data_IF_539384912584
#
_entry.id   IF_539384912584
#
_cell.length_a   1.000
_cell.length_b   1.000
_cell.length_c   1.000
_cell.angle_alpha   90.00
_cell.angle_beta   90.00
_cell.angle_gamma   90.00
#
_symmetry.space_group_name_H-M   'P 1'
#
loop_
_entity.id
_entity.type
_entity.pdbx_description
1 polymer ?
#
# COMPACT_ATOMS: atom_id res chain seq x y z
N UNK A 1 9.68 -51.96 1.77
CA UNK A 1 10.41 -52.07 3.16
C UNK A 1 11.14 -50.29 3.07
N UNK A 2 11.29 -49.35 1.95
CA UNK A 2 12.56 -48.21 1.64
C UNK A 2 11.66 -46.95 2.08
N UNK A 3 9.99 -46.95 2.00
CA UNK A 3 9.61 -45.79 2.02
C UNK A 3 8.71 -45.25 3.17
N UNK A 4 9.09 -45.79 4.94
CA UNK A 4 8.80 -45.96 5.86
C UNK A 4 9.59 -44.81 6.39
N UNK A 5 11.22 -45.64 5.82
CA UNK A 5 12.47 -44.93 6.92
C UNK A 5 12.67 -43.27 5.89
N UNK A 6 11.67 -42.92 5.12
CA UNK A 6 11.49 -41.54 4.88
C UNK A 6 10.85 -40.37 5.77
N UNK A 7 10.07 -40.94 6.51
CA UNK A 7 9.09 -40.33 7.83
C UNK A 7 9.90 -40.18 9.49
N UNK A 8 11.08 -40.48 9.39
CA UNK A 8 12.35 -40.61 10.63
C UNK A 8 12.65 -39.00 10.51
N UNK A 9 11.97 -38.16 11.64
CA UNK A 9 12.83 -37.09 11.94
C UNK A 9 14.15 -37.36 12.13
N UNK A 10 15.07 -36.19 11.67
CA UNK A 10 16.69 -36.04 12.00
C UNK A 10 17.43 -36.78 11.04
N UNK A 11 16.92 -37.00 10.03
CA UNK A 11 18.09 -37.58 8.32
C UNK A 11 19.15 -36.00 7.92
N UNK A 12 20.38 -36.83 8.58
CA UNK A 12 21.48 -36.41 7.68
C UNK A 12 21.63 -35.46 6.49
N UNK A 13 20.50 -35.46 5.60
CA UNK A 13 20.58 -35.41 4.53
C UNK A 13 19.32 -34.41 4.27
N UNK A 14 18.17 -33.79 5.23
CA UNK A 14 17.23 -33.12 5.41
C UNK A 14 17.55 -32.29 5.38
N UNK A 15 18.12 -31.01 5.06
CA UNK A 15 17.82 -29.50 5.09
C UNK A 15 16.94 -29.31 5.18
N UNK A 16 16.07 -29.02 6.12
CA UNK A 16 15.19 -27.94 6.52
C UNK A 16 15.29 -26.78 6.50
N UNK A 17 15.10 -25.98 5.63
CA UNK A 17 15.95 -24.87 4.94
C UNK A 17 15.56 -23.59 6.55
N UNK A 18 15.86 -23.08 7.11
CA UNK A 18 15.40 -22.22 8.20
C UNK A 18 15.11 -20.93 7.30
N UNK A 19 13.63 -20.68 7.42
CA UNK A 19 12.88 -19.57 6.93
C UNK A 19 14.05 -17.90 7.34
N UNK A 20 14.49 -17.72 7.19
CA UNK A 20 15.57 -16.74 7.55
C UNK A 20 14.11 -15.62 7.54
N UNK A 21 13.38 -15.50 6.46
CA UNK A 21 12.61 -14.28 6.58
C UNK A 21 11.45 -14.20 7.69
N UNK A 22 11.02 -15.64 8.16
CA UNK A 22 10.15 -15.60 9.17
C UNK A 22 11.16 -15.33 10.69
N UNK A 23 12.27 -15.87 10.60
CA UNK A 23 13.15 -15.57 12.04
C UNK A 23 13.31 -13.93 11.85
N UNK A 24 13.70 -13.49 10.70
CA UNK A 24 14.48 -11.67 10.86
C UNK A 24 12.62 -11.17 11.31
N UNK A 25 11.29 -11.36 10.88
CA UNK A 25 10.77 -10.81 11.28
C UNK A 25 9.83 -11.07 12.78
N UNK A 26 10.80 -12.46 13.34
CA UNK A 26 10.29 -12.52 14.72
C UNK A 26 11.23 -11.89 15.51
N UNK A 27 12.21 -11.78 15.07
CA UNK A 27 13.73 -10.58 15.96
C UNK A 27 13.07 -9.50 15.87
N UNK A 28 12.94 -9.05 14.90
CA UNK A 28 12.88 -7.47 15.10
C UNK A 28 11.13 -7.36 15.57
N UNK A 29 9.97 -8.24 15.82
CA UNK A 29 8.95 -7.96 16.38
C UNK A 29 9.35 -8.08 18.19
N UNK A 30 10.47 -8.89 18.83
CA UNK A 30 10.89 -8.85 20.05
C UNK A 30 11.72 -8.12 20.04
N UNK A 31 12.53 -7.04 19.26
CA UNK A 31 13.08 -5.89 19.57
C UNK A 31 12.26 -4.49 19.60
N UNK A 32 11.21 -5.08 19.11
CA UNK A 32 9.93 -3.79 19.53
C UNK A 32 9.38 -3.49 20.65
N UNK A 33 8.89 -5.08 20.80
CA UNK A 33 8.58 -5.39 22.14
C UNK A 33 9.83 -4.51 23.40
N UNK A 34 10.54 -5.40 23.37
CA UNK A 34 11.70 -5.00 24.39
C UNK A 34 12.11 -3.19 24.39
N UNK A 35 11.91 -2.82 23.47
CA UNK A 35 11.81 -1.11 23.12
C UNK A 35 10.70 -0.21 23.78
N UNK A 36 9.84 -1.05 23.57
CA UNK A 36 8.46 -0.46 24.31
C UNK A 36 8.28 -0.98 25.56
N UNK A 37 8.82 -1.86 26.02
CA UNK A 37 9.03 -1.95 27.80
C UNK A 37 9.74 -0.81 28.56
N UNK A 38 11.20 -0.95 27.88
CA UNK A 38 11.65 -0.04 28.29
C UNK A 38 11.29 1.56 28.26
N UNK A 39 10.66 1.70 27.39
CA UNK A 39 10.01 3.36 27.52
C UNK A 39 8.59 3.22 28.41
N UNK A 40 8.38 1.85 28.27
CA UNK A 40 7.11 1.80 30.02
C UNK A 40 8.20 1.66 31.26
N UNK A 41 9.20 1.36 31.56
CA UNK A 41 10.00 1.23 32.66
C UNK A 41 10.53 3.18 32.81
N UNK A 42 10.85 3.34 31.70
CA UNK A 42 11.28 4.81 31.66
C UNK A 42 10.28 5.88 32.49
N UNK A 43 9.02 5.88 31.77
CA UNK A 43 7.70 6.37 32.29
C UNK A 43 7.47 6.38 33.61
N UNK A 44 7.38 5.28 34.01
CA UNK A 44 7.09 4.47 35.62
C UNK A 44 8.23 5.01 36.26
N UNK A 45 9.64 4.55 35.68
CA UNK A 45 10.41 4.80 37.02
C UNK A 45 9.86 6.54 37.19
N UNK A 46 10.03 7.31 36.22
CA UNK A 46 9.68 8.92 36.69
C UNK A 46 8.85 9.59 37.28
N UNK A 47 7.50 8.57 37.20
CA UNK A 47 6.36 8.40 38.06
C UNK A 47 6.07 7.92 39.22
N UNK A 48 7.21 7.27 39.93
CA UNK A 48 7.58 6.72 41.01
C UNK A 48 8.27 7.90 41.78
N UNK A 49 9.29 8.76 40.82
CA UNK A 49 10.25 9.68 41.40
C UNK A 49 9.97 11.20 41.59
N UNK A 50 7.91 11.36 41.53
CA UNK A 50 7.45 12.37 41.59
C UNK A 50 6.58 12.22 42.77
N UNK A 51 6.46 11.14 43.37
CA UNK A 51 5.62 11.31 44.72
C UNK A 51 6.23 11.36 46.01
N UNK A 52 7.12 12.73 46.15
CA UNK A 52 8.20 12.94 47.51
C UNK A 52 8.49 14.05 47.53
N UNK A 53 7.99 14.94 46.99
CA UNK A 53 7.52 16.66 47.71
C UNK A 53 6.34 17.37 47.47
N UNK A 54 6.27 17.73 48.93
CA UNK A 54 4.73 18.92 49.00
C UNK A 54 5.29 20.14 47.60
N UNK A 55 3.75 20.67 47.27
CA UNK A 55 3.84 21.72 46.88
C UNK A 55 3.82 23.26 47.48
N UNK A 56 5.02 24.12 47.02
CA UNK A 56 5.50 25.50 47.20
C UNK A 56 5.65 26.29 45.91
N UNK A 57 4.34 26.38 46.34
CA UNK A 57 3.91 27.96 45.69
C UNK A 57 4.58 29.45 46.53
N UNK A 58 5.69 29.96 45.21
CA UNK A 58 6.25 31.42 45.44
C UNK A 58 5.99 31.83 44.13
N UNK A 59 5.10 33.02 44.11
CA UNK A 59 5.25 33.72 42.80
C UNK A 59 6.40 34.77 42.72
N UNK A 60 6.74 35.13 41.84
CA UNK A 60 6.87 36.84 41.42
C UNK A 60 6.67 37.20 39.78
N UNK A 61 5.77 38.41 39.81
CA UNK A 61 5.45 39.03 38.79
C UNK A 61 6.47 40.07 38.10
N UNK A 62 6.18 39.99 36.84
CA UNK A 62 5.77 40.86 36.01
C UNK A 62 7.39 42.29 35.75
N UNK A 63 7.79 43.06 34.83
CA UNK A 63 6.82 43.12 33.72
C UNK A 63 7.78 43.55 32.35
N UNK A 64 7.46 44.33 30.91
CA UNK A 64 7.38 45.15 30.41
C UNK A 64 8.53 45.07 29.54
N UNK A 65 8.46 45.23 27.99
CA UNK A 65 7.68 46.15 27.00
C UNK A 65 7.73 45.99 25.65
N UNK A 66 6.54 46.55 24.91
CA UNK A 66 6.79 47.24 23.90
C UNK A 66 7.93 46.60 22.43
N UNK A 67 7.00 47.16 21.35
CA UNK A 67 6.04 46.82 20.73
C UNK A 67 6.62 46.33 18.94
N UNK A 68 5.91 46.72 17.97
CA UNK A 68 6.24 46.87 16.67
C UNK A 68 5.48 45.61 15.45
N UNK A 69 4.23 45.37 15.20
CA UNK A 69 3.47 45.72 14.58
C UNK A 69 4.51 46.03 12.94
N UNK A 70 3.84 45.14 12.35
CA UNK A 70 3.92 45.05 10.47
C UNK A 70 2.43 44.69 9.97
N UNK A 71 1.98 45.99 9.88
CA UNK A 71 1.04 45.77 8.42
C UNK A 71 1.74 46.76 7.67
N UNK A 72 1.88 46.59 6.42
CA UNK A 72 1.41 47.45 5.05
C UNK A 72 1.38 45.97 4.18
N UNK A 73 0.07 46.34 3.48
CA UNK A 73 -0.71 45.94 2.47
C UNK A 73 -0.25 46.68 1.22
N UNK A 74 -0.18 46.58 0.34
CA UNK A 74 -0.46 47.18 -1.00
C UNK A 74 -1.86 46.89 -1.65
N UNK A 75 -2.59 46.85 -1.61
CA UNK A 75 -3.97 46.52 -2.48
C UNK A 75 -3.44 46.92 -3.96
N UNK A 76 -4.17 45.65 -4.91
CA UNK A 76 -4.47 46.02 -6.55
C UNK A 76 -4.98 45.37 -7.01
N UNK A 77 -5.82 44.29 -6.87
CA UNK A 77 -7.25 44.00 -7.80
C UNK A 77 -6.22 43.43 -9.07
N UNK A 78 -6.32 41.84 -8.93
CA UNK A 78 -6.92 41.86 -10.50
C UNK A 78 -7.40 40.30 -10.12
N UNK A 79 -8.91 40.24 -9.15
CA UNK A 79 -10.08 39.13 -9.32
C UNK A 79 -9.66 38.91 -10.38
N UNK A 80 -9.20 37.59 -10.89
CA UNK A 80 -9.35 36.61 -11.90
C UNK A 80 -11.09 36.04 -11.60
N UNK A 81 -12.39 36.40 -12.16
CA UNK A 81 -13.35 35.84 -12.39
C UNK A 81 -13.55 34.45 -11.53
N UNK A 82 -14.04 34.45 -10.56
CA UNK A 82 -14.21 32.86 -10.34
C UNK A 82 -15.51 32.15 -11.27
N UNK A 83 -14.78 31.90 -12.58
CA UNK A 83 -15.16 31.08 -13.65
C UNK A 83 -15.67 29.98 -13.11
N UNK A 84 -16.89 29.64 -13.17
CA UNK A 84 -17.69 28.29 -12.67
C UNK A 84 -17.06 27.20 -12.40
N UNK A 85 -17.19 26.75 -11.12
CA UNK A 85 -16.65 25.73 -10.94
C UNK A 85 -17.53 24.27 -11.90
N UNK A 86 -16.70 24.46 -13.51
CA UNK A 86 -17.47 22.92 -13.67
C UNK A 86 -17.11 21.79 -13.29
N UNK A 87 -18.18 21.20 -12.34
CA UNK A 87 -17.81 20.06 -11.80
C UNK A 87 -17.69 19.17 -13.19
N UNK A 88 -16.60 18.95 -13.46
CA UNK A 88 -15.92 18.00 -14.71
C UNK A 88 -16.16 16.43 -14.47
N UNK A 89 -17.49 16.14 -14.50
CA UNK A 89 -17.72 14.84 -15.18
C UNK A 89 -16.94 14.29 -14.59
N UNK A 90 -16.03 13.20 -14.05
CA UNK A 90 -14.91 12.38 -14.46
C UNK A 90 -15.30 11.12 -14.86
N UNK A 91 -14.72 11.11 -16.36
CA UNK A 91 -15.30 9.86 -16.85
C UNK A 91 -14.64 8.79 -16.71
N UNK A 92 -14.93 7.52 -16.35
CA UNK A 92 -14.22 6.35 -16.50
C UNK A 92 -13.78 6.29 -17.82
N UNK A 93 -12.49 6.44 -18.05
CA UNK A 93 -11.68 6.14 -19.04
C UNK A 93 -11.64 3.72 -19.67
N UNK A 94 -11.39 3.44 -18.42
CA UNK A 94 -11.02 2.17 -18.50
C UNK A 94 -12.28 1.59 -18.79
N UNK A 95 -12.15 0.56 -19.81
CA UNK A 95 -13.00 0.31 -20.63
C UNK A 95 -12.86 -1.61 -20.54
N UNK A 96 -13.29 -2.21 -20.39
CA UNK A 96 -13.44 -3.88 -20.17
C UNK A 96 -12.45 -4.21 -21.51
N UNK A 97 -12.71 -3.51 -22.95
CA UNK A 97 -12.25 -3.89 -23.90
C UNK A 97 -10.82 -3.38 -24.07
N UNK A 98 -10.86 -1.70 -23.07
CA UNK A 98 -9.19 -1.57 -22.93
C UNK A 98 -8.57 -2.17 -22.45
N UNK A 99 -8.92 -3.17 -21.45
CA UNK A 99 -8.24 -3.92 -20.75
C UNK A 99 -8.09 -5.17 -21.10
N UNK A 100 -8.51 -5.86 -21.59
CA UNK A 100 -7.99 -7.22 -22.54
C UNK A 100 -6.90 -6.52 -23.70
N UNK A 101 -6.75 -5.50 -24.65
CA UNK A 101 -5.96 -4.60 -24.96
C UNK A 101 -4.43 -4.84 -24.34
N UNK A 102 -4.43 -3.81 -23.03
CA UNK A 102 -3.39 -3.81 -22.52
C UNK A 102 -2.64 -5.60 -22.27
N UNK A 103 -4.23 -6.16 -22.01
CA UNK A 103 -3.37 -7.65 -21.33
C UNK A 103 -2.69 -8.36 -22.63
N UNK A 104 -3.25 -8.09 -23.62
CA UNK A 104 -2.72 -8.73 -25.14
C UNK A 104 -1.49 -8.63 -25.60
N UNK A 105 -1.52 -6.66 -25.32
CA UNK A 105 -0.40 -6.60 -25.26
C UNK A 105 1.16 -6.70 -24.53
N UNK A 106 0.68 -7.85 -23.55
CA UNK A 106 1.57 -8.02 -22.23
C UNK A 106 2.64 -6.42 -21.40
N UNK A 107 1.53 -5.80 -21.21
CA UNK A 107 1.88 -4.15 -21.06
C UNK A 107 1.73 -4.66 -19.40
N UNK A 108 2.99 -3.99 -18.69
CA UNK A 108 3.09 -3.77 -17.32
C UNK A 108 2.12 -2.38 -17.15
N UNK A 109 1.65 -2.23 -15.72
CA UNK A 109 0.91 -1.47 -15.21
C UNK A 109 1.63 -0.23 -15.17
N UNK A 110 3.00 0.30 -15.27
CA UNK A 110 3.52 1.65 -15.38
C UNK A 110 3.21 1.84 -17.10
N UNK A 111 3.75 0.92 -17.74
CA UNK A 111 3.93 1.09 -18.99
C UNK A 111 2.32 1.29 -20.09
N UNK A 112 1.34 0.59 -19.22
CA UNK A 112 -0.03 1.02 -19.34
C UNK A 112 -0.47 2.57 -19.03
N UNK A 113 -0.16 2.81 -17.73
CA UNK A 113 -0.32 4.61 -17.30
C UNK A 113 0.29 5.56 -18.34
N UNK A 114 1.79 4.96 -18.79
CA UNK A 114 2.33 6.03 -19.62
C UNK A 114 1.65 6.23 -20.88
N UNK A 115 1.56 5.39 -21.72
CA UNK A 115 1.06 5.04 -23.04
C UNK A 115 -0.69 6.08 -22.86
N UNK A 116 -1.22 5.86 -22.12
CA UNK A 116 -2.60 6.22 -22.26
C UNK A 116 -2.73 7.69 -21.69
N UNK A 117 -1.86 8.36 -20.91
CA UNK A 117 -1.82 9.32 -20.86
C UNK A 117 -0.67 10.15 -21.25
N UNK A 118 0.55 9.59 -22.44
CA UNK A 118 0.80 10.33 -23.18
C UNK A 118 -0.20 10.33 -24.73
N UNK A 119 -1.07 9.35 -24.91
CA UNK A 119 -2.24 9.50 -25.81
C UNK A 119 -3.33 10.28 -25.46
N UNK A 120 -3.70 10.46 -24.17
CA UNK A 120 -4.62 11.67 -23.78
C UNK A 120 -4.15 12.96 -24.01
N UNK A 121 -3.23 13.50 -24.15
CA UNK A 121 -2.00 14.59 -24.14
C UNK A 121 -2.18 14.67 -25.72
N UNK A 122 -2.06 13.36 -26.20
CA UNK A 122 -1.65 13.84 -28.32
C UNK A 122 -3.14 14.10 -28.46
N UNK A 123 -4.18 13.66 -28.03
CA UNK A 123 -5.30 14.21 -28.46
C UNK A 123 -5.84 15.31 -28.15
N UNK A 124 -5.53 15.79 -26.99
CA UNK A 124 -5.77 17.37 -26.57
C UNK A 124 -6.54 17.43 -25.39
N UNK A 125 -7.05 15.90 -24.85
CA UNK A 125 -7.82 15.86 -23.85
C UNK A 125 -6.81 16.83 -22.57
N UNK A 126 -8.26 17.10 -21.46
CA UNK A 126 -7.64 17.30 -20.35
C UNK A 126 -7.15 16.19 -19.24
N UNK A 127 -6.00 15.83 -19.02
CA UNK A 127 -5.46 14.76 -17.55
C UNK A 127 -7.09 14.76 -16.70
N UNK A 128 -7.28 15.97 -16.23
CA UNK A 128 -8.07 15.97 -15.41
C UNK A 128 -9.72 15.13 -15.88
N UNK A 129 -10.02 15.30 -17.07
CA UNK A 129 -11.40 14.90 -17.75
C UNK A 129 -11.22 13.42 -17.44
N UNK A 130 -10.06 12.69 -17.52
CA UNK A 130 -9.65 11.03 -17.88
C UNK A 130 -8.95 10.53 -16.68
N UNK A 131 -9.30 10.68 -15.69
CA UNK A 131 -8.16 9.92 -14.78
C UNK A 131 -7.40 8.83 -14.27
N UNK A 132 -6.78 8.57 -15.29
CA UNK A 132 -5.63 7.32 -15.22
C UNK A 132 -5.30 6.76 -14.09
N UNK A 133 -5.74 5.96 -13.28
CA UNK A 133 -5.36 5.96 -11.78
C UNK A 133 -5.04 3.99 -12.13
N UNK A 134 -3.85 3.92 -11.31
CA UNK A 134 -3.18 2.42 -11.21
C UNK A 134 -3.97 1.51 -10.61
N UNK A 135 -4.55 1.87 -9.60
CA UNK A 135 -5.73 1.00 -9.36
C UNK A 135 -6.75 0.62 -9.99
N UNK A 136 -7.41 1.54 -10.79
CA UNK A 136 -8.84 1.51 -11.65
C UNK A 136 -8.27 0.10 -12.62
N UNK A 137 -6.89 0.30 -13.19
CA UNK A 137 -6.48 -0.49 -14.24
C UNK A 137 -6.03 -2.13 -13.47
N UNK A 138 -5.70 -2.21 -12.37
CA UNK A 138 -5.23 -3.29 -11.63
C UNK A 138 -6.60 -3.91 -11.27
N UNK A 139 -7.34 -3.07 -11.01
CA UNK A 139 -8.67 -3.81 -10.05
C UNK A 139 -9.75 -4.63 -11.39
N UNK A 140 -9.47 -3.75 -12.75
CA UNK A 140 -10.04 -4.74 -13.95
C UNK A 140 -9.53 -5.72 -14.54
N UNK A 141 -8.27 -5.31 -14.68
CA UNK A 141 -7.43 -6.73 -14.71
C UNK A 141 -7.80 -8.14 -13.62
N UNK A 142 -7.50 -8.12 -12.52
CA UNK A 142 -7.68 -8.94 -11.44
C UNK A 142 -9.26 -9.48 -11.76
N UNK A 143 -10.13 -8.77 -11.88
CA UNK A 143 -11.55 -9.14 -12.56
C UNK A 143 -11.65 -9.66 -13.50
N UNK A 144 -10.69 -9.74 -14.28
CA UNK A 144 -10.43 -11.27 -15.91
C UNK A 144 -10.14 -12.13 -15.88
N UNK A 145 -8.84 -11.81 -14.78
CA UNK A 145 -8.17 -12.87 -14.45
C UNK A 145 -9.18 -13.74 -13.69
N UNK A 146 -10.36 -13.30 -12.72
CA UNK A 146 -11.10 -14.61 -12.01
C UNK A 146 -11.54 -14.81 -12.82
N UNK A 147 -12.50 -14.35 -13.62
CA UNK A 147 -13.19 -14.58 -14.99
C UNK A 147 -12.75 -15.82 -15.97
N UNK A 148 -11.43 -15.48 -16.07
CA UNK A 148 -10.31 -16.82 -16.96
C UNK A 148 -10.25 -17.50 -15.79
N UNK A 149 -9.76 -17.76 -14.94
CA UNK A 149 -9.59 -18.67 -13.63
C UNK A 149 -10.83 -19.79 -13.32
N UNK A 150 -12.02 -18.89 -13.36
CA UNK A 150 -13.03 -19.53 -13.05
C UNK A 150 -14.13 -20.58 -14.73
N UNK A 151 -13.82 -19.56 -15.83
CA UNK A 151 -14.27 -20.08 -16.68
C UNK A 151 -13.08 -21.64 -17.29
N UNK A 152 -11.63 -21.57 -16.55
CA UNK A 152 -10.72 -22.59 -17.17
C UNK A 152 -11.30 -23.78 -15.89
N UNK A 153 -11.40 -23.45 -14.34
CA UNK A 153 -11.74 -24.72 -13.55
C UNK A 153 -13.28 -25.37 -14.26
N UNK A 154 -14.19 -24.49 -14.90
CA UNK A 154 -15.75 -24.85 -15.10
C UNK A 154 -15.19 -25.98 -16.24
N UNK A 155 -14.25 -25.39 -17.18
CA UNK A 155 -13.80 -26.33 -18.30
C UNK A 155 -13.55 -27.74 -18.07
N UNK A 156 -11.99 -27.64 -17.24
CA UNK A 156 -11.74 -28.55 -16.51
C UNK A 156 -12.76 -29.48 -15.82
N UNK A 157 -13.76 -28.83 -14.94
CA UNK A 157 -14.37 -29.81 -14.14
C UNK A 157 -15.07 -30.51 -15.78
N UNK A 158 -15.31 -29.96 -16.47
CA UNK A 158 -16.48 -30.63 -17.43
C UNK A 158 -15.69 -31.89 -18.24
N UNK A 159 -14.46 -32.02 -18.33
CA UNK A 159 -13.59 -32.69 -18.85
C UNK A 159 -13.06 -33.96 -18.24
N UNK A 160 -13.08 -33.70 -16.74
CA UNK A 160 -12.53 -34.66 -16.03
C UNK A 160 -12.28 -36.18 -16.73
N UNK A 161 -11.65 -36.81 -16.79
CA UNK A 161 -11.96 -38.47 -16.56
C UNK A 161 -11.46 -38.40 -15.39
N UNK A 162 -11.56 -39.78 -14.50
CA UNK A 162 -12.16 -40.18 -13.32
C UNK A 162 -10.34 -40.40 -12.42
N UNK A 163 -9.23 -40.26 -13.06
CA UNK A 163 -7.59 -39.47 -12.53
C UNK A 163 -7.04 -39.01 -13.44
N UNK A 164 -6.95 -37.36 -13.08
CA UNK A 164 -5.73 -36.38 -13.43
C UNK A 164 -4.51 -36.22 -12.69
N UNK A 165 -3.38 -36.13 -12.82
CA UNK A 165 -2.70 -35.19 -11.82
C UNK A 165 -2.39 -34.01 -12.65
N UNK A 166 -2.74 -33.21 -12.40
CA UNK A 166 -1.92 -32.02 -12.33
C UNK A 166 -0.59 -31.26 -11.83
N UNK A 167 0.09 -31.05 -12.75
CA UNK A 167 1.66 -30.75 -12.42
C UNK A 167 1.55 -28.98 -12.55
N UNK A 168 1.40 -28.02 -11.50
CA UNK A 168 1.99 -26.49 -11.59
C UNK A 168 3.27 -26.85 -11.63
N UNK A 169 3.79 -26.05 -12.41
CA UNK A 169 5.13 -25.37 -12.48
C UNK A 169 4.97 -24.08 -11.94
N UNK A 170 5.32 -23.83 -10.55
CA UNK A 170 5.74 -22.17 -10.23
C UNK A 170 7.13 -22.09 -10.79
N UNK A 171 6.96 -21.27 -12.11
CA UNK A 171 8.58 -20.55 -12.51
C UNK A 171 8.12 -19.04 -11.85
N UNK A 172 9.14 -18.89 -10.89
CA UNK A 172 9.80 -17.41 -9.88
C UNK A 172 10.25 -17.17 -11.55
#
# INVERSE_FOLDING_TARGET
>A
MSLQCQREPGRPRHLCGVDKKLTDKEERARLRAVREENRRIKYVSASTFSASHEPLEEDSSSNSSENMESEDCPTLIESSEPGTSKSVMRKDFITPKLVVALHRCQLSMRDSVFILEATIDALGYNIDEFPVSKSSIERIRTEKWKEREENIKIDFQNKVPDVMTLHSVDKL
#
